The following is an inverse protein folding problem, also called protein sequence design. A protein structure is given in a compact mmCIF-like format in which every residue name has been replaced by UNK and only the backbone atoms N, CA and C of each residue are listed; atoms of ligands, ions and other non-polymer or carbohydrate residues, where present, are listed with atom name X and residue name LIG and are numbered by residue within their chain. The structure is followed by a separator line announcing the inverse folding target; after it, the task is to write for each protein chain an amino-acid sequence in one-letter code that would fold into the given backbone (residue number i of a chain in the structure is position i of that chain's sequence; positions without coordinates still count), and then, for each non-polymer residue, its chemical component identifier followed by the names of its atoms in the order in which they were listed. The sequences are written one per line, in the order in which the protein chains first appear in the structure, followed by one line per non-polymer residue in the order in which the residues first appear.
data_IF_862546721947
#
_entry.id   IF_862546721947
#
_cell.length_a   1.000
_cell.length_b   1.000
_cell.length_c   1.000
_cell.angle_alpha   90.00
_cell.angle_beta   90.00
_cell.angle_gamma   90.00
#
_symmetry.space_group_name_H-M   'P 1'
#
loop_
_entity.id
_entity.type
_entity.pdbx_description
1 polymer ?
#
# COMPACT_ATOMS: atom_id res chain seq x y z
N UNK A 1 10.62 -26.88 7.27
CA UNK A 1 10.63 -25.84 7.97
C UNK A 1 9.52 -25.01 8.09
N UNK A 2 9.25 -24.25 9.39
CA UNK A 2 8.61 -23.41 9.40
C UNK A 2 8.62 -21.82 8.66
N UNK A 3 8.35 -21.36 7.77
CA UNK A 3 8.10 -19.93 7.27
C UNK A 3 7.05 -19.35 7.86
N UNK A 4 7.24 -18.35 8.36
CA UNK A 4 6.40 -16.98 8.71
C UNK A 4 7.06 -15.81 9.21
N UNK A 5 6.40 -14.47 8.55
CA UNK A 5 6.64 -13.43 8.81
C UNK A 5 5.05 -12.93 9.55
N UNK A 6 5.37 -12.20 10.63
CA UNK A 6 4.44 -11.59 11.26
C UNK A 6 4.35 -10.36 11.09
N UNK A 7 2.85 -9.45 11.21
CA UNK A 7 3.23 -8.29 11.98
C UNK A 7 1.99 -7.74 12.69
N UNK A 8 2.00 -7.46 13.75
CA UNK A 8 1.59 -7.50 14.92
C UNK A 8 1.14 -5.77 15.08
N UNK A 9 0.31 -5.60 14.92
CA UNK A 9 -0.26 -4.11 15.09
C UNK A 9 -1.61 -4.06 16.00
N UNK A 10 -1.84 -3.30 17.30
CA UNK A 10 -2.85 -3.07 18.19
C UNK A 10 -2.59 -1.53 18.71
N UNK A 11 -3.57 -1.51 20.30
CA UNK A 11 -4.17 -0.24 21.01
C UNK A 11 -3.93 -0.71 22.26
N UNK A 12 -3.32 -0.26 23.25
CA UNK A 12 -3.62 0.09 24.77
C UNK A 12 -3.70 1.61 25.08
N UNK A 13 -4.64 1.62 26.27
CA UNK A 13 -4.83 2.48 26.80
C UNK A 13 -3.06 3.29 27.63
N UNK A 14 -2.02 2.89 27.22
CA UNK A 14 -1.08 3.46 28.43
C UNK A 14 0.09 3.68 27.53
N UNK A 15 0.34 2.70 26.09
CA UNK A 15 1.34 3.12 25.19
C UNK A 15 0.94 3.67 24.07
N UNK A 16 -0.55 3.91 23.51
CA UNK A 16 -1.38 3.93 22.69
C UNK A 16 -1.72 3.30 21.19
N UNK A 17 -0.99 3.33 20.26
CA UNK A 17 -0.65 2.28 18.82
C UNK A 17 0.44 1.70 18.30
N UNK A 18 0.90 0.83 18.43
CA UNK A 18 2.00 0.53 18.10
C UNK A 18 2.04 -0.75 17.31
N UNK A 19 3.02 -0.81 16.07
CA UNK A 19 3.66 -2.28 14.98
C UNK A 19 4.43 -2.60 15.66
N UNK A 20 4.45 -3.67 15.51
CA UNK A 20 5.57 -4.54 15.99
C UNK A 20 5.51 -5.47 14.01
N UNK A 21 6.83 -5.27 13.89
CA UNK A 21 7.44 -6.60 12.49
C UNK A 21 8.18 -7.22 12.99
N UNK A 22 8.12 -8.80 13.00
CA UNK A 22 8.43 -10.12 13.20
C UNK A 22 8.85 -11.18 12.09
N UNK A 23 9.84 -10.12 10.99
CA UNK A 23 10.23 -10.76 10.13
C UNK A 23 10.98 -12.41 10.16
N UNK A 24 10.92 -12.68 9.24
CA UNK A 24 12.07 -14.12 9.07
C UNK A 24 13.04 -14.13 9.75
N UNK A 25 13.17 -15.02 10.96
CA UNK A 25 14.03 -14.53 12.18
C UNK A 25 13.43 -14.74 13.62
N UNK A 26 12.24 -14.32 13.60
CA UNK A 26 11.89 -14.45 15.14
C UNK A 26 12.08 -12.75 16.07
N UNK A 27 12.54 -11.73 14.76
CA UNK A 27 13.25 -10.55 15.73
C UNK A 27 12.07 -9.39 15.64
N UNK A 28 12.16 -8.49 16.94
CA UNK A 28 10.72 -7.96 17.37
C UNK A 28 11.01 -6.61 17.42
N UNK A 29 10.36 -5.97 16.10
CA UNK A 29 11.11 -4.44 15.46
C UNK A 29 10.01 -3.41 15.85
N UNK A 30 9.80 -2.48 16.62
CA UNK A 30 8.83 -1.84 17.25
C UNK A 30 8.78 -0.78 15.92
N UNK A 31 8.01 -0.29 14.73
CA UNK A 31 8.23 0.23 13.81
C UNK A 31 7.03 1.52 13.66
N UNK A 32 6.85 2.63 13.08
CA UNK A 32 5.94 3.42 12.77
C UNK A 32 4.76 2.80 11.53
N UNK A 33 5.18 1.93 10.46
CA UNK A 33 4.53 1.35 9.80
C UNK A 33 5.80 0.33 9.71
N UNK A 34 4.86 -1.28 9.21
CA UNK A 34 5.58 -2.37 8.44
C UNK A 34 4.79 -2.28 6.98
N UNK A 35 5.34 -3.21 6.21
CA UNK A 35 5.13 -3.90 5.17
C UNK A 35 5.50 -5.66 5.09
N UNK A 36 5.22 -6.24 4.78
CA UNK A 36 5.40 -7.39 4.41
C UNK A 36 4.37 -8.56 3.78
N UNK A 37 5.23 -9.48 3.03
CA UNK A 37 4.65 -10.86 2.15
C UNK A 37 5.49 -10.09 1.03
N UNK A 38 5.50 -11.54 -0.46
CA UNK A 38 6.07 -11.07 -1.41
C UNK A 38 6.34 -9.98 -1.95
N UNK A 39 4.60 -8.87 -2.10
CA UNK A 39 4.85 -7.51 -2.37
C UNK A 39 5.05 -6.44 -1.86
N UNK A 40 5.68 -7.09 -0.62
CA UNK A 40 6.07 -5.76 0.29
C UNK A 40 7.58 -5.37 -0.54
N UNK A 41 8.47 -5.78 -1.35
CA UNK A 41 9.28 -5.40 -2.14
C UNK A 41 9.46 -4.46 -2.91
N UNK A 42 8.24 -3.88 -3.76
CA UNK A 42 7.57 -2.99 -4.37
C UNK A 42 7.29 -1.78 -3.89
N UNK A 43 6.92 -1.26 -2.56
CA UNK A 43 6.63 -0.85 -1.56
C UNK A 43 6.80 -0.19 -1.02
N UNK A 44 8.43 -0.29 -0.28
CA UNK A 44 9.56 0.24 0.29
C UNK A 44 9.46 2.11 -0.72
N UNK A 45 9.85 2.00 -1.91
CA UNK A 45 9.98 3.08 -2.13
C UNK A 45 8.52 4.17 -2.18
N UNK A 46 7.91 3.33 -2.52
CA UNK A 46 6.20 4.53 -2.33
C UNK A 46 6.03 5.00 -1.04
N UNK A 47 6.22 4.10 0.06
CA UNK A 47 6.13 4.18 1.09
C UNK A 47 7.24 5.22 2.16
N UNK A 48 8.57 5.57 1.56
CA UNK A 48 9.30 6.27 1.44
C UNK A 48 9.04 7.74 1.29
N UNK A 49 7.98 7.92 -0.34
CA UNK A 49 7.82 9.17 -0.25
C UNK A 49 6.33 9.65 0.00
N UNK A 50 5.59 8.57 0.08
CA UNK A 50 3.96 9.03 0.24
C UNK A 50 3.42 8.81 1.78
N UNK A 51 4.32 8.28 2.69
CA UNK A 51 4.07 8.09 4.13
C UNK A 51 4.38 9.21 4.64
N UNK A 52 3.61 10.00 5.97
CA UNK A 52 3.87 10.99 6.64
C UNK A 52 3.27 11.28 8.21
N UNK A 53 4.20 11.47 9.13
CA UNK A 53 3.74 11.16 10.35
C UNK A 53 2.45 12.59 10.25
N UNK A 54 1.60 11.83 11.22
CA UNK A 54 0.47 12.69 11.80
C UNK A 54 -0.66 12.67 10.53
N UNK A 55 -0.96 11.76 9.54
CA UNK A 55 -1.72 11.70 8.79
C UNK A 55 -3.21 11.67 9.27
N UNK A 56 -4.23 12.04 8.73
CA UNK A 56 -5.56 11.90 8.86
C UNK A 56 -5.56 10.32 8.75
N UNK A 57 -7.35 9.94 9.35
CA UNK A 57 -7.35 8.32 9.37
C UNK A 57 -7.53 8.10 7.89
N UNK A 58 -8.27 9.10 6.99
CA UNK A 58 -9.11 9.01 5.82
C UNK A 58 -7.62 9.37 4.61
N UNK A 59 -7.00 9.53 4.85
CA UNK A 59 -5.42 10.03 4.51
C UNK A 59 -4.74 8.40 4.55
N UNK A 60 -4.76 7.92 5.63
CA UNK A 60 -3.83 6.57 6.25
C UNK A 60 -4.52 5.33 5.23
N UNK A 61 -6.21 5.46 5.07
CA UNK A 61 -7.05 4.48 4.46
C UNK A 61 -6.65 4.35 3.22
N UNK A 62 -6.91 5.77 2.01
CA UNK A 62 -6.15 5.62 0.76
C UNK A 62 -4.95 5.57 0.37
N UNK A 63 -3.90 6.08 1.75
CA UNK A 63 -2.33 5.81 1.40
C UNK A 63 -2.70 3.91 1.52
N UNK A 64 -3.14 3.27 2.21
CA UNK A 64 -2.85 1.64 2.53
C UNK A 64 -3.68 1.07 1.22
N UNK A 65 -4.69 1.48 0.74
CA UNK A 65 -5.35 1.14 -0.15
C UNK A 65 -4.76 1.11 -1.65
N UNK A 66 -3.92 2.38 -2.15
CA UNK A 66 -3.25 2.33 -2.89
C UNK A 66 -1.80 1.68 -3.10
N UNK A 67 -1.53 1.55 -1.76
CA UNK A 67 -0.14 0.43 -1.60
C UNK A 67 -0.32 -1.03 -1.99
N UNK A 68 -1.23 -1.27 -1.47
CA UNK A 68 -1.68 -2.79 -1.77
C UNK A 68 -2.29 -2.56 -3.25
N UNK A 69 -2.52 -1.94 -4.21
CA UNK A 69 -3.29 -1.75 -5.17
C UNK A 69 -1.96 -2.08 -6.03
N UNK A 70 -1.06 -1.22 -5.60
CA UNK A 70 0.30 -1.04 -6.64
C UNK A 70 1.06 -2.68 -6.46
N UNK A 71 0.97 -2.99 -5.26
CA UNK A 71 1.43 -4.76 -4.89
C UNK A 71 0.98 -5.68 -5.39
N UNK A 72 -0.41 -5.77 -5.27
CA UNK A 72 -1.12 -6.62 -6.67
C UNK A 72 -1.02 -6.64 -7.94
N UNK A 73 -0.76 -4.92 -8.26
CA UNK A 73 -0.24 -5.35 -9.85
C UNK A 73 0.76 -5.44 -10.00
N UNK A 74 1.87 -5.88 -9.30
CA UNK A 74 3.50 -5.98 -9.61
C UNK A 74 3.28 -7.59 -9.12
N UNK A 75 3.17 -7.99 -8.41
CA UNK A 75 3.59 -9.29 -7.51
C UNK A 75 2.21 -10.19 -7.80
N UNK A 76 2.73 -10.79 -8.57
CA UNK A 76 1.57 -11.98 -9.18
C UNK A 76 1.56 -13.30 -8.14
N UNK A 77 2.12 -13.26 -6.89
CA UNK A 77 1.89 -14.19 -5.75
C UNK A 77 0.72 -13.14 -4.68
N UNK A 78 0.31 -11.82 -4.91
CA UNK A 78 -0.43 -11.35 -4.50
C UNK A 78 -1.82 -10.91 -5.24
N UNK A 79 -2.88 -10.61 -4.65
CA UNK A 79 -4.18 -10.73 -5.44
C UNK A 79 -5.36 -10.64 -4.91
N UNK A 80 -6.59 -10.43 -5.54
CA UNK A 80 -7.46 -10.70 -5.17
C UNK A 80 -8.47 -9.16 -4.35
N UNK A 81 -8.24 -9.18 -3.16
CA UNK A 81 -9.34 -8.36 -2.78
C UNK A 81 -8.60 -7.66 -1.53
N UNK A 82 -8.80 -6.30 -1.20
CA UNK A 82 -8.23 -5.40 -0.29
C UNK A 82 -8.81 -5.29 0.68
N UNK A 83 -8.50 -5.82 2.22
CA UNK A 83 -10.01 -5.99 3.49
C UNK A 83 -8.66 -4.98 4.34
N UNK A 84 -9.23 -3.75 5.15
CA UNK A 84 -8.36 -2.85 5.48
C UNK A 84 -9.17 -2.84 7.35
N UNK A 85 -8.64 -3.38 7.98
CA UNK A 85 -9.45 -2.80 9.27
C UNK A 85 -8.53 -1.56 10.13
N UNK A 86 -9.68 -1.01 10.34
CA UNK A 86 -9.23 0.29 10.77
C UNK A 86 -9.69 0.08 12.62
N UNK A 87 -8.27 0.28 13.37
CA UNK A 87 -8.66 0.52 14.77
C UNK A 87 -8.86 1.91 14.49
N UNK A 88 -9.63 2.70 15.14
CA UNK A 88 -9.95 4.06 14.85
C UNK A 88 -8.56 4.58 15.56
N UNK A 89 -7.64 5.33 14.48
CA UNK A 89 -6.32 5.46 14.47
C UNK A 89 -5.25 4.18 14.06
N UNK A 90 -5.70 3.15 13.31
CA UNK A 90 -4.12 1.92 12.73
C UNK A 90 -5.24 1.41 11.61
N UNK A 91 -4.69 1.36 10.54
CA UNK A 91 -5.18 0.60 9.14
C UNK A 91 -4.28 -0.86 8.73
N UNK A 92 -5.44 -2.10 9.21
CA UNK A 92 -4.67 -3.17 8.99
C UNK A 92 -4.75 -3.51 7.65
N UNK A 93 -4.07 -4.60 6.73
CA UNK A 93 -4.72 -4.92 5.66
C UNK A 93 -3.92 -6.91 5.41
N UNK A 94 -5.49 -7.20 5.18
CA UNK A 94 -5.08 -8.86 5.04
C UNK A 94 -4.81 -9.48 3.58
N UNK A 95 -4.15 -10.32 3.47
CA UNK A 95 -3.30 -10.64 1.77
C UNK A 95 -2.36 -10.02 0.71
N UNK A 96 -2.10 -8.70 1.77
CA UNK A 96 -0.43 -8.50 1.58
C UNK A 96 -0.67 -7.31 2.68
N UNK A 97 0.46 -7.58 3.58
CA UNK A 97 0.63 -7.32 5.02
C UNK A 97 1.10 -5.72 4.85
N UNK A 98 0.42 -4.69 4.63
CA UNK A 98 0.73 -3.45 5.02
C UNK A 98 -0.14 -2.65 6.36
N UNK A 99 1.05 -2.66 7.04
CA UNK A 99 0.00 -2.04 8.43
C UNK A 99 0.14 0.09 8.60
N UNK A 100 -0.11 0.64 8.91
CA UNK A 100 0.07 1.85 8.79
C UNK A 100 -0.45 2.35 10.10
N UNK A 101 0.04 2.78 11.36
CA UNK A 101 -0.07 3.70 12.30
C UNK A 101 -0.21 5.07 12.26
N UNK A 102 -1.57 5.42 12.87
CA UNK A 102 -2.12 6.75 12.72
C UNK A 102 -2.79 7.38 13.61
N UNK A 103 -1.78 7.00 15.14
CA UNK A 103 -2.52 7.41 16.49
C UNK A 103 -4.14 6.82 17.19
N UNK A 104 -4.01 5.51 17.22
CA UNK A 104 -5.06 4.64 17.47
C UNK A 104 -5.56 5.36 19.20
N UNK A 105 -6.82 5.15 19.07
CA UNK A 105 -8.29 5.53 19.99
C UNK A 105 -8.81 4.38 20.57
N UNK A 106 -10.16 4.58 21.83
CA UNK A 106 -10.65 3.62 22.59
C UNK A 106 -11.90 3.36 21.52
N UNK A 107 -12.21 3.98 20.79
CA UNK A 107 -13.38 3.56 20.02
C UNK A 107 -14.02 2.46 18.88
N UNK A 108 -13.38 1.48 18.90
CA UNK A 108 -13.89 0.32 18.68
C UNK A 108 -12.98 0.24 17.01
N UNK A 109 -13.20 -1.26 16.36
CA UNK A 109 -12.67 -1.86 15.37
C UNK A 109 -13.27 -1.67 14.08
N UNK A 110 -13.21 -0.67 12.89
CA UNK A 110 -14.08 -0.97 11.74
C UNK A 110 -13.44 -1.67 10.52
N UNK A 111 -14.23 -2.76 9.86
CA UNK A 111 -13.67 -3.24 9.14
C UNK A 111 -14.25 -3.28 7.60
N UNK A 112 -12.96 -2.66 6.73
CA UNK A 112 -13.92 -2.35 5.33
C UNK A 112 -13.26 -3.46 4.51
N UNK A 113 -14.42 -3.38 3.02
CA UNK A 113 -13.92 -4.66 1.93
C UNK A 113 -14.04 -3.50 0.46
N UNK A 114 -12.78 -3.88 0.12
CA UNK A 114 -12.55 -3.03 -1.30
C UNK A 114 -12.78 -4.43 -2.25
N UNK A 115 -13.58 -4.74 -3.24
CA UNK A 115 -13.23 -5.41 -4.17
C UNK A 115 -12.68 -4.96 -5.40
N UNK A 116 -12.12 -6.27 -5.93
CA UNK A 116 -10.74 -5.49 -7.02
C UNK A 116 -11.05 -4.63 -8.19
N UNK A 117 -12.38 -4.76 -8.39
CA UNK A 117 -12.95 -4.20 -9.10
C UNK A 117 -13.31 -2.65 -9.08
N UNK A 118 -13.24 -1.97 -7.76
CA UNK A 118 -13.11 -1.11 -7.73
C UNK A 118 -11.83 -0.27 -7.02
N UNK A 119 -10.88 -1.31 -6.93
CA UNK A 119 -9.18 -0.57 -6.78
C UNK A 119 -9.10 -0.08 -8.16
N UNK A 120 -8.49 1.51 -7.68
CA UNK A 120 -7.86 2.28 -8.51
C UNK A 120 -6.67 1.35 -9.35
N UNK A 121 -6.79 1.50 -10.78
CA UNK A 121 -5.74 0.77 -11.39
C UNK A 121 -4.72 1.69 -11.79
N UNK A 122 -3.57 0.90 -11.36
CA UNK A 122 -1.93 1.96 -11.70
C UNK A 122 -1.52 2.48 -13.08
N UNK A 123 -2.58 1.96 -14.18
CA UNK A 123 -2.48 2.70 -15.66
C UNK A 123 -3.42 3.62 -15.92
N UNK A 124 -4.31 3.84 -15.10
CA UNK A 124 -5.30 4.96 -14.95
C UNK A 124 -4.96 6.02 -14.68
N UNK A 125 -3.59 5.84 -13.69
CA UNK A 125 -2.88 7.25 -13.56
C UNK A 125 -1.82 7.60 -14.09
N UNK A 126 -1.03 6.56 -15.38
CA UNK A 126 -0.60 7.04 -16.10
C UNK A 126 -1.07 7.60 -17.40
N UNK A 127 -0.59 9.12 -17.88
CA UNK A 127 -0.94 9.12 -19.55
C UNK A 127 -0.53 8.80 -20.32
N UNK A 128 -1.62 8.71 -21.45
CA UNK A 128 -1.56 7.26 -22.66
C UNK A 128 -0.35 7.70 -23.66
N UNK A 129 0.99 6.87 -23.13
CA UNK A 129 2.10 7.63 -24.00
C UNK A 129 1.81 7.34 -25.46
N UNK A 130 1.68 7.99 -26.37
CA UNK A 130 1.29 7.61 -27.87
C UNK A 130 2.54 6.23 -28.02
N UNK A 131 2.47 5.30 -28.26
CA UNK A 131 2.73 4.33 -28.55
C UNK A 131 4.28 3.96 -29.88
N UNK A 132 4.58 3.80 -29.82
CA UNK A 132 5.94 3.78 -30.53
C UNK A 132 5.98 3.70 -31.97
N UNK A 133 4.28 2.96 -32.14
CA UNK A 133 3.80 2.68 -33.59
C UNK A 133 2.99 3.72 -33.97
N UNK A 134 2.43 4.69 -32.96
CA UNK A 134 2.04 5.85 -32.82
C UNK A 134 2.59 6.94 -33.43
N UNK A 135 3.77 7.29 -32.79
CA UNK A 135 5.08 7.89 -33.45
C UNK A 135 5.60 7.34 -34.63
N UNK A 136 5.38 6.34 -35.16
CA UNK A 136 6.41 5.88 -36.15
C UNK A 136 5.30 5.65 -37.18
N UNK A 137 3.93 5.34 -37.00
CA UNK A 137 2.40 6.19 -37.70
C UNK A 137 2.20 7.46 -38.20
N UNK A 138 3.42 8.48 -36.93
CA UNK A 138 2.83 9.76 -37.49
C UNK A 138 3.25 10.67 -38.74
N UNK A 139 2.64 11.45 -39.26
CA UNK A 139 3.49 12.07 -40.62
C UNK A 139 4.61 12.62 -40.64
N UNK A 140 5.28 12.46 -41.25
CA UNK A 140 6.87 12.66 -41.21
C UNK A 140 6.11 14.92 -41.05
N UNK A 141 6.99 15.32 -39.99
CA UNK A 141 7.02 16.51 -40.01
C UNK A 141 7.30 17.38 -41.33
N UNK A 142 6.44 17.71 -41.79
CA UNK A 142 6.10 19.17 -43.11
C UNK A 142 7.78 19.64 -42.86
N UNK A 143 8.31 19.59 -44.24
CA UNK A 143 9.58 20.25 -44.21
C UNK A 143 9.43 21.60 -44.01
N UNK A 144 10.11 22.14 -43.04
CA UNK A 144 10.24 23.89 -42.40
C UNK A 144 10.27 24.46 -43.59
N UNK A 145 9.22 25.37 -44.31
CA UNK A 145 9.46 26.18 -45.28
C UNK A 145 10.39 27.19 -44.73
N UNK A 146 11.48 27.48 -45.50
CA UNK A 146 12.77 27.91 -45.27
C UNK A 146 12.77 29.36 -46.14
#
# INVERSE_FOLDING_TARGET
MLQTGLIVGGWDKYEGGKIYGIPLGGTLIEQPFAIGGSGSSYLYGFFDQAWKEGMTKEEAEQLVVKAVSLAIARDGASGGVVRTVVFEFSVVVFNLVVFVVLKINSDGVTRNFYPGDKLQLWHDEMEPQHSLLDILNAPSPEPMNI
#
